data_IF_883426522140
#
_entry.id   IF_883426522140
#
_cell.length_a   1.000
_cell.length_b   1.000
_cell.length_c   1.000
_cell.angle_alpha   90.00
_cell.angle_beta   90.00
_cell.angle_gamma   90.00
#
_symmetry.space_group_name_H-M   'P 1'
#
loop_
_entity.id
_entity.type
_entity.pdbx_description
1 polymer ?
#
# COMPACT_ATOMS: atom_id res chain seq x y z
N UNK A 1 -16.11 -21.82 3.47
CA UNK A 1 -14.95 -21.45 2.76
C UNK A 1 -15.39 -20.10 2.90
N UNK A 2 -14.92 -19.39 4.49
CA UNK A 2 -14.56 -18.13 4.67
C UNK A 2 -13.50 -17.15 3.72
N UNK A 3 -13.84 -16.39 2.49
CA UNK A 3 -12.57 -15.62 2.32
C UNK A 3 -12.71 -14.44 3.57
N UNK A 4 -11.23 -14.54 4.22
CA UNK A 4 -10.40 -13.85 4.85
C UNK A 4 -10.37 -12.24 4.32
N UNK A 5 -11.07 -11.68 3.80
CA UNK A 5 -10.71 -10.10 3.28
C UNK A 5 -10.16 -9.37 4.03
N UNK A 6 -8.96 -9.40 4.28
CA UNK A 6 -7.79 -8.76 5.43
C UNK A 6 -8.49 -7.42 5.31
N UNK A 7 -9.45 -7.07 5.75
CA UNK A 7 -9.84 -5.45 5.83
C UNK A 7 -9.14 -4.85 6.80
N UNK A 8 -7.31 -4.73 6.87
CA UNK A 8 -6.59 -4.23 8.08
C UNK A 8 -7.48 -2.81 8.47
N UNK A 9 -8.14 -2.74 9.34
CA UNK A 9 -8.24 -1.21 9.96
C UNK A 9 -7.20 -1.00 11.24
N UNK A 10 -6.79 -0.35 10.47
CA UNK A 10 -5.51 0.03 11.62
C UNK A 10 -5.97 1.46 12.26
N UNK A 11 -6.39 0.71 13.28
CA UNK A 11 -6.68 2.27 14.53
C UNK A 11 -4.93 2.81 15.00
N UNK A 12 -4.66 3.17 14.18
CA UNK A 12 -3.80 4.47 14.29
C UNK A 12 -3.86 5.58 15.33
N UNK A 13 -2.74 5.96 16.29
CA UNK A 13 -2.66 6.97 16.81
C UNK A 13 -2.09 8.04 15.73
N UNK A 14 -3.29 8.87 15.65
CA UNK A 14 -2.82 9.66 14.21
C UNK A 14 -1.65 10.46 13.65
N UNK A 15 -1.08 10.61 14.34
CA UNK A 15 0.46 11.06 14.58
C UNK A 15 1.40 9.86 13.50
N UNK A 16 1.78 8.44 14.04
CA UNK A 16 2.14 7.74 13.79
C UNK A 16 1.86 6.62 12.40
N UNK A 17 0.75 7.01 12.19
CA UNK A 17 0.02 6.31 10.75
C UNK A 17 -0.02 7.88 9.41
N UNK A 18 0.00 9.01 10.24
CA UNK A 18 1.00 10.10 9.37
C UNK A 18 2.25 9.93 8.49
N UNK A 19 3.36 9.75 9.69
CA UNK A 19 4.28 9.35 9.49
C UNK A 19 4.43 7.89 8.40
N UNK A 20 3.52 6.91 8.84
CA UNK A 20 3.72 6.27 7.74
C UNK A 20 3.73 6.21 6.37
N UNK A 21 2.43 6.45 6.35
CA UNK A 21 1.64 7.24 4.90
C UNK A 21 2.71 8.24 4.45
N UNK A 22 3.17 9.01 4.80
CA UNK A 22 4.19 9.98 3.81
C UNK A 22 5.52 9.37 3.45
N UNK A 23 6.17 8.37 4.44
CA UNK A 23 6.56 7.04 4.52
C UNK A 23 6.81 6.39 3.04
N UNK A 24 5.88 5.29 2.99
CA UNK A 24 5.57 4.80 2.18
C UNK A 24 4.95 5.80 0.54
N UNK A 25 4.27 6.96 0.79
CA UNK A 25 3.72 7.70 -0.62
C UNK A 25 5.58 7.70 -1.07
N UNK A 26 6.27 8.54 -0.38
CA UNK A 26 7.81 8.72 -0.66
C UNK A 26 8.35 7.79 -1.26
N UNK A 27 8.32 6.68 -0.57
CA UNK A 27 9.14 5.23 -1.26
C UNK A 27 8.39 4.94 -2.86
N UNK A 28 7.10 4.95 -2.73
CA UNK A 28 5.89 4.61 -3.83
C UNK A 28 6.71 5.33 -4.70
N UNK A 29 6.90 7.02 -4.78
CA UNK A 29 7.25 8.09 -5.53
C UNK A 29 8.46 7.96 -6.51
N UNK A 30 9.38 6.99 -5.59
CA UNK A 30 10.77 6.39 -6.00
C UNK A 30 10.97 4.87 -6.99
N UNK A 31 9.82 4.32 -6.60
CA UNK A 31 9.95 3.43 -7.66
C UNK A 31 8.79 3.32 -8.45
N UNK A 32 8.10 4.25 -8.76
CA UNK A 32 7.51 4.53 -10.10
C UNK A 32 8.50 5.13 -10.82
N UNK A 33 9.31 5.98 -10.55
CA UNK A 33 10.48 6.50 -10.97
C UNK A 33 11.98 5.49 -11.15
N UNK A 34 11.47 4.68 -10.54
CA UNK A 34 12.79 3.11 -10.74
C UNK A 34 12.16 2.33 -11.51
N UNK A 35 10.71 2.32 -11.28
CA UNK A 35 10.67 1.28 -12.70
C UNK A 35 10.33 1.59 -14.02
N UNK A 36 10.00 3.18 -13.95
CA UNK A 36 9.96 3.55 -15.29
C UNK A 36 11.33 3.53 -16.07
N UNK A 37 12.47 3.83 -15.26
CA UNK A 37 13.94 3.99 -15.81
C UNK A 37 14.44 2.76 -16.21
N UNK A 38 13.93 1.54 -15.72
CA UNK A 38 14.08 0.56 -15.53
C UNK A 38 13.61 -0.54 -16.69
N UNK A 39 12.40 -0.05 -17.03
CA UNK A 39 10.96 -0.69 -17.88
C UNK A 39 10.72 -1.79 -16.92
N UNK A 40 10.52 -1.66 -15.74
CA UNK A 40 10.52 -3.23 -14.99
C UNK A 40 9.10 -3.21 -14.57
N UNK A 41 7.99 -3.96 -15.12
CA UNK A 41 6.73 -4.30 -14.66
C UNK A 41 6.64 -4.57 -13.14
N UNK A 42 7.67 -5.45 -12.87
CA UNK A 42 7.82 -5.95 -11.54
C UNK A 42 7.84 -5.17 -10.22
N UNK A 43 8.44 -3.59 -10.72
CA UNK A 43 8.89 -2.73 -9.92
C UNK A 43 7.73 -1.48 -9.93
N UNK A 44 7.12 -1.08 -11.26
CA UNK A 44 5.89 -0.75 -11.13
C UNK A 44 4.57 -1.45 -10.53
N UNK A 45 4.63 -2.91 -10.08
CA UNK A 45 3.90 -3.08 -9.32
C UNK A 45 3.47 -3.17 -8.81
N UNK A 46 5.07 -3.38 -7.73
CA UNK A 46 5.37 -2.70 -6.62
C UNK A 46 4.20 -1.73 -5.96
N UNK A 47 5.17 -0.48 -7.05
CA UNK A 47 4.81 0.97 -6.70
C UNK A 47 3.43 1.41 -6.54
N UNK A 48 2.52 0.43 -7.60
CA UNK A 48 0.79 0.79 -7.92
C UNK A 48 0.63 -0.06 -6.88
N UNK A 49 0.85 -1.36 -6.22
CA UNK A 49 -0.07 -1.74 -4.94
C UNK A 49 0.04 -0.83 -3.79
N UNK A 50 1.72 -0.21 -3.41
CA UNK A 50 1.79 0.92 -2.39
C UNK A 50 1.17 1.75 -2.54
N UNK A 51 1.07 2.27 -3.51
CA UNK A 51 0.45 3.31 -3.86
C UNK A 51 -1.19 3.29 -3.52
N UNK A 52 -1.48 2.32 -3.87
CA UNK A 52 -3.34 1.91 -4.16
C UNK A 52 -3.54 1.84 -2.33
N UNK A 53 -2.65 1.09 -1.53
CA UNK A 53 -3.16 0.76 -0.08
C UNK A 53 -2.71 1.96 0.68
N UNK A 54 -1.74 2.65 0.27
CA UNK A 54 -1.63 4.55 0.78
C UNK A 54 -2.93 5.40 0.86
N UNK A 55 -3.26 5.00 -1.04
CA UNK A 55 -4.54 6.29 -0.99
C UNK A 55 -5.65 5.59 -0.28
N UNK A 56 -5.79 4.15 -0.37
CA UNK A 56 -7.23 3.16 0.71
C UNK A 56 -7.35 3.71 1.99
N UNK A 57 -5.82 3.87 2.72
CA UNK A 57 -5.83 3.99 4.42
C UNK A 57 -6.29 5.61 4.71
N UNK A 58 -5.17 6.36 3.78
CA UNK A 58 -5.85 7.99 3.68
C UNK A 58 -7.51 8.08 3.44
N UNK A 59 -8.02 7.49 2.52
CA UNK A 59 -9.11 7.83 2.32
C UNK A 59 -10.52 7.16 3.61
N UNK A 60 -9.89 6.18 3.81
CA UNK A 60 -10.95 5.50 4.65
C UNK A 60 -10.45 5.71 5.95
N UNK A 61 -9.40 6.34 6.47
CA UNK A 61 -9.20 7.05 7.58
C UNK A 61 -9.56 8.83 7.93
N UNK A 62 -9.97 9.15 6.53
CA UNK A 62 -10.49 10.68 6.02
C UNK A 62 -12.17 10.34 6.67
N UNK A 63 -13.06 9.27 5.75
CA UNK A 63 -14.06 9.13 6.32
C UNK A 63 -14.28 8.22 7.17
N UNK A 64 -13.60 7.57 8.26
CA UNK A 64 -13.67 7.05 9.55
C UNK A 64 -13.83 8.46 10.18
N UNK A 65 -13.05 9.47 10.02
CA UNK A 65 -13.36 10.81 10.77
C UNK A 65 -14.15 11.44 11.03
N UNK A 66 -15.14 11.52 9.92
CA UNK A 66 -16.17 12.06 9.10
C UNK A 66 -17.81 11.18 10.02
N UNK A 67 -17.07 9.78 9.88
CA UNK A 67 -18.31 8.94 10.54
C UNK A 67 -18.47 8.78 11.67
N UNK A 68 -17.52 9.88 12.32
CA UNK A 68 -17.33 9.73 14.12
C UNK A 68 -18.04 10.91 14.84
N UNK A 69 -18.98 11.68 13.40
CA UNK A 69 -19.52 13.02 13.95
C UNK A 69 -20.83 12.31 14.18
N UNK A 70 -21.49 13.26 15.21
CA UNK A 70 -22.92 12.98 15.69
C UNK A 70 -23.99 13.40 14.27
N UNK A 71 -24.95 12.62 14.46
CA UNK A 71 -26.43 13.48 13.44
C UNK A 71 -26.53 14.94 13.49
N UNK A 72 -26.64 15.46 12.30
CA UNK A 72 -27.20 17.18 12.49
C UNK A 72 -28.71 17.10 11.35
N UNK A 73 -29.06 18.17 11.54
CA UNK A 73 -30.34 18.68 10.12
C UNK A 73 -30.40 17.92 8.87
N UNK A 74 -28.92 17.48 8.16
CA UNK A 74 -28.81 17.08 7.30
C UNK A 74 -29.01 15.42 7.04
N UNK A 75 -28.44 15.02 8.41
CA UNK A 75 -27.85 13.47 8.44
C UNK A 75 -28.46 13.09 9.91
N UNK A 76 -29.92 12.72 10.08
CA UNK A 76 -30.73 12.68 10.88
C UNK A 76 -29.85 11.54 11.97
N UNK A 77 -29.33 10.40 11.65
CA UNK A 77 -29.16 8.66 11.67
C UNK A 77 -27.50 9.39 11.97
N UNK A 78 -26.81 10.26 11.86
CA UNK A 78 -25.26 10.37 12.49
C UNK A 78 -24.66 10.09 10.88
N UNK A 79 -23.54 9.97 10.56
CA UNK A 79 -22.65 9.94 9.47
C UNK A 79 -21.90 8.43 9.54
N UNK A 80 -22.23 7.62 10.25
CA UNK A 80 -21.51 6.14 10.38
C UNK A 80 -21.58 5.53 9.24
N UNK A 81 -22.53 6.02 8.17
CA UNK A 81 -22.52 4.79 6.96
C UNK A 81 -21.09 5.85 5.86
N UNK A 82 -20.30 6.53 6.11
CA UNK A 82 -19.10 6.83 5.81
C UNK A 82 -18.24 6.11 5.81
N UNK A 83 -17.65 5.60 7.02
CA UNK A 83 -16.81 4.71 7.03
C UNK A 83 -17.27 3.38 6.51
N UNK A 84 -17.91 2.73 6.03
CA UNK A 84 -18.60 1.77 5.15
C UNK A 84 -18.01 2.20 3.78
N UNK A 85 -18.94 3.25 3.27
CA UNK A 85 -17.98 4.33 1.70
C UNK A 85 -16.44 4.02 2.14
N UNK A 86 -15.68 4.29 2.97
CA UNK A 86 -14.69 4.10 2.74
C UNK A 86 -13.85 3.28 2.63
N UNK A 87 -14.58 1.94 3.02
CA UNK A 87 -13.95 0.47 2.93
C UNK A 87 -14.58 0.22 1.34
N UNK A 88 -15.52 0.69 0.94
CA UNK A 88 -15.82 0.39 -0.58
C UNK A 88 -14.97 0.83 -1.53
N UNK A 89 -15.06 2.24 -1.41
CA UNK A 89 -13.87 3.05 -2.18
C UNK A 89 -12.01 2.50 -1.72
N UNK A 90 -11.70 1.56 -1.11
CA UNK A 90 -10.30 1.30 -0.90
C UNK A 90 -10.49 -0.04 -1.27
N UNK A 91 -11.35 -0.48 -1.58
CA UNK A 91 -11.66 -1.99 -2.15
C UNK A 91 -11.49 -1.68 -3.91
N UNK A 92 -13.08 -0.80 -4.11
CA UNK A 92 -12.38 -0.67 -5.67
C UNK A 92 -10.95 0.02 -6.12
N UNK A 93 -10.23 0.91 -5.36
CA UNK A 93 -8.90 1.18 -5.84
C UNK A 93 -8.10 -0.03 -5.65
N UNK A 94 -7.94 -1.40 -4.84
CA UNK A 94 -7.28 -2.47 -5.08
C UNK A 94 -7.43 -3.13 -6.57
N UNK A 95 -9.64 -3.08 -6.71
CA UNK A 95 -9.26 -3.89 -7.52
C UNK A 95 -9.11 -3.35 -9.05
N UNK A 96 -9.18 -2.28 -9.44
CA UNK A 96 -8.84 -1.24 -10.33
C UNK A 96 -7.01 -1.42 -10.42
N UNK A 97 -6.26 -1.18 -9.49
CA UNK A 97 -4.83 -1.63 -9.67
C UNK A 97 -4.18 -2.57 -9.92
N UNK A 98 -5.00 -3.74 -9.43
CA UNK A 98 -4.75 -5.57 -9.52
C UNK A 98 -5.15 -5.44 -11.59
N UNK A 99 -6.31 -5.05 -11.97
CA UNK A 99 -6.42 -5.05 -13.39
C UNK A 99 -5.66 -4.34 -13.88
N UNK A 100 -5.35 -3.48 -13.43
CA UNK A 100 -4.15 -2.40 -14.36
C UNK A 100 -2.84 -3.36 -14.43
N UNK A 101 -2.25 -3.75 -13.47
CA UNK A 101 -1.02 -4.64 -13.51
C UNK A 101 -1.15 -5.91 -14.23
N UNK A 102 -2.41 -6.64 -13.95
CA UNK A 102 -2.44 -7.70 -15.15
C UNK A 102 -2.84 -7.31 -16.44
N UNK A 103 -3.28 -6.04 -16.97
CA UNK A 103 -3.45 -5.90 -18.11
C UNK A 103 -1.97 -5.35 -18.45
N UNK A 104 -0.56 -4.90 -17.69
CA UNK A 104 0.79 -5.38 -18.29
C UNK A 104 1.59 -6.39 -18.46
N UNK A 105 1.42 -6.73 -17.26
CA UNK A 105 2.01 -8.36 -17.24
C UNK A 105 1.83 -9.08 -18.07
N UNK A 106 0.50 -9.44 -18.32
CA UNK A 106 0.04 -10.44 -19.12
C UNK A 106 0.57 -10.58 -20.74
N UNK A 107 0.80 -9.13 -21.27
CA UNK A 107 1.29 -9.64 -22.84
C UNK A 107 2.58 -9.51 -22.48
N UNK A 108 3.49 -8.83 -21.21
CA UNK A 108 4.79 -9.33 -21.08
C UNK A 108 5.41 -10.70 -21.19
N UNK A 109 4.88 -11.86 -20.44
CA UNK A 109 4.53 -12.75 -20.37
C UNK A 109 4.43 -13.86 -21.66
N UNK A 110 3.77 -12.90 -22.51
CA UNK A 110 3.42 -13.54 -23.95
C UNK A 110 4.45 -12.95 -25.05
N UNK A 111 5.02 -11.86 -24.98
CA UNK A 111 5.92 -11.54 -25.46
C UNK A 111 7.01 -10.43 -24.65
N UNK A 112 8.45 -11.48 -24.19
CA UNK A 112 9.23 -10.66 -23.41
C UNK A 112 9.17 -9.34 -23.67
N UNK A 113 10.17 -8.48 -23.16
CA UNK A 113 10.71 -7.42 -23.11
C UNK A 113 11.85 -7.07 -22.39
N UNK A 114 13.19 -6.61 -23.06
CA UNK A 114 14.07 -6.30 -22.44
C UNK A 114 14.14 -5.61 -21.10
N UNK A 115 14.35 -5.90 -20.24
CA UNK A 115 14.58 -4.99 -19.16
C UNK A 115 15.87 -4.78 -18.26
N UNK A 116 15.86 -3.50 -17.71
CA UNK A 116 17.33 -3.09 -16.96
C UNK A 116 17.59 -3.91 -15.66
N UNK A 117 17.81 -5.07 -16.02
CA UNK A 117 18.06 -6.52 -14.95
C UNK A 117 18.80 -5.80 -13.87
N UNK A 118 20.12 -5.27 -14.19
CA UNK A 118 21.44 -4.19 -13.39
C UNK A 118 20.63 -3.33 -12.44
N UNK A 119 19.64 -2.36 -13.07
CA UNK A 119 19.07 -1.84 -12.36
C UNK A 119 17.88 -2.59 -11.53
N UNK A 120 17.26 -3.27 -12.25
CA UNK A 120 16.42 -3.93 -11.40
C UNK A 120 16.95 -4.45 -10.18
N UNK A 121 17.74 -4.86 -9.95
CA UNK A 121 18.62 -6.26 -8.95
C UNK A 121 19.26 -5.21 -8.28
N UNK A 122 19.81 -3.70 -8.33
CA UNK A 122 19.90 -2.61 -7.44
C UNK A 122 18.59 -1.98 -6.46
N UNK A 123 17.67 -1.70 -7.38
CA UNK A 123 16.36 -1.25 -6.73
C UNK A 123 15.62 -2.28 -5.75
N UNK A 124 15.90 -3.83 -6.32
CA UNK A 124 15.13 -4.69 -5.55
C UNK A 124 16.35 -4.58 -3.93
N UNK A 125 17.67 -4.53 -3.99
CA UNK A 125 18.61 -4.59 -3.13
C UNK A 125 17.98 -3.33 -1.93
N UNK A 126 17.44 -1.82 -2.51
CA UNK A 126 17.67 -0.57 -1.98
C UNK A 126 16.63 -1.17 -1.61
N UNK A 127 15.40 -1.64 -2.25
CA UNK A 127 14.25 -1.98 -1.07
C UNK A 127 14.21 -3.13 -0.50
N UNK A 128 15.05 -3.68 -0.23
CA UNK A 128 15.13 -5.00 0.63
C UNK A 128 15.71 -4.58 2.36
N UNK A 129 16.49 -3.48 1.62
CA UNK A 129 17.61 -2.80 2.78
C UNK A 129 16.83 -1.90 3.46
N UNK A 130 15.92 -1.23 2.80
CA UNK A 130 15.12 0.48 3.04
C UNK A 130 14.03 -0.38 4.05
N UNK A 131 13.29 -1.36 3.52
CA UNK A 131 11.96 -1.56 4.01
C UNK A 131 12.57 -2.99 5.49
N UNK A 132 13.56 -3.86 5.08
CA UNK A 132 14.25 -4.18 5.98
C UNK A 132 14.68 -3.91 7.32
N UNK A 133 15.38 -2.51 6.98
CA UNK A 133 15.93 -1.63 7.92
C UNK A 133 14.27 -0.95 9.10
N UNK A 134 13.53 -0.55 8.10
CA UNK A 134 12.28 0.32 8.65
C UNK A 134 11.46 -1.13 9.88
N UNK A 135 11.79 -2.01 8.97
CA UNK A 135 10.59 -3.37 9.95
C UNK A 135 11.67 -3.75 11.24
N UNK A 136 12.84 -4.04 11.53
CA UNK A 136 13.48 -4.03 12.40
C UNK A 136 13.71 -3.08 13.23
N UNK A 137 13.11 -1.66 13.19
CA UNK A 137 13.29 -0.58 14.15
C UNK A 137 11.82 -0.66 14.37
N UNK A 138 11.03 -1.01 13.56
CA UNK A 138 9.46 -1.13 14.14
C UNK A 138 9.04 -2.15 15.41
N UNK A 139 10.10 -3.41 14.89
CA UNK A 139 9.85 -4.58 16.01
C UNK A 139 9.74 -4.34 17.46
N UNK A 140 10.40 -3.49 17.64
CA UNK A 140 10.40 -3.51 19.11
C UNK A 140 9.04 -2.43 19.86
N UNK A 141 8.66 -1.98 18.88
CA UNK A 141 7.02 -1.32 19.34
C UNK A 141 6.10 -2.12 19.80
N UNK A 142 5.68 -1.66 21.43
CA UNK A 142 4.21 -2.33 21.74
C UNK A 142 3.04 -2.34 21.28
N UNK A 143 2.60 -1.10 20.32
CA UNK A 143 1.64 -0.90 19.93
C UNK A 143 0.79 -1.42 18.70
N UNK A 144 -0.16 -1.77 18.25
CA UNK A 144 -0.64 -2.44 17.69
C UNK A 144 -0.50 -2.12 16.27
N UNK A 145 -0.09 -0.46 16.18
CA UNK A 145 -0.18 0.18 14.81
C UNK A 145 1.15 0.33 14.26
N UNK A 146 2.28 0.11 15.65
CA UNK A 146 3.63 -0.13 14.76
C UNK A 146 4.01 -1.73 14.35
N UNK A 147 2.88 -2.63 14.83
CA UNK A 147 3.53 -3.86 14.74
C UNK A 147 2.55 -4.35 13.20
N UNK A 148 1.37 -3.56 12.51
CA UNK A 148 0.85 -3.28 11.46
C UNK A 148 1.57 -2.59 10.62
N UNK A 149 2.48 -1.73 10.89
CA UNK A 149 3.14 -1.23 9.98
C UNK A 149 4.78 -1.70 9.82
N UNK A 150 5.04 -2.32 10.56
CA UNK A 150 6.30 -3.70 10.43
C UNK A 150 5.67 -4.70 9.81
N UNK A 151 4.16 -5.16 9.87
CA UNK A 151 4.24 -6.30 8.55
C UNK A 151 4.06 -6.07 7.45
N UNK A 152 3.29 -4.76 7.22
CA UNK A 152 3.34 -4.27 5.85
C UNK A 152 4.50 -4.02 4.95
N UNK A 153 5.84 -3.34 5.98
CA UNK A 153 7.41 -3.72 5.22
C UNK A 153 7.82 -4.73 5.60
N UNK A 154 7.46 -6.05 6.24
CA UNK A 154 7.90 -7.35 5.59
C UNK A 154 7.24 -7.76 4.82
N UNK A 155 5.54 -7.84 4.09
CA UNK A 155 5.32 -7.73 2.98
C UNK A 155 6.31 -7.12 1.80
N UNK A 156 6.73 -5.82 2.00
CA UNK A 156 7.45 -5.41 0.64
C UNK A 156 9.23 -5.64 0.98
N UNK A 157 9.38 -6.47 1.53
CA UNK A 157 10.56 -6.99 1.85
C UNK A 157 10.78 -8.47 1.11
N UNK A 158 9.63 -9.01 1.39
CA UNK A 158 9.52 -10.23 0.74
C UNK A 158 9.23 -10.33 -1.07
N UNK A 159 8.26 -9.15 -1.20
CA UNK A 159 7.98 -8.74 -2.46
C UNK A 159 9.50 -8.73 -3.12
N UNK A 160 10.14 -7.60 -2.76
CA UNK A 160 11.74 -7.38 -3.30
C UNK A 160 12.23 -8.39 -3.50
N UNK A 161 12.54 -9.25 -2.37
CA UNK A 161 13.48 -10.28 -2.37
C UNK A 161 12.58 -11.33 -3.78
N UNK A 162 11.75 -11.67 -4.13
CA UNK A 162 10.51 -12.35 -5.17
C UNK A 162 11.31 -11.41 -6.52
N UNK A 163 11.60 -10.10 -6.59
CA UNK A 163 12.39 -9.60 -7.76
C UNK A 163 13.75 -10.22 -7.72
N UNK A 164 14.33 -10.33 -6.55
CA UNK A 164 15.50 -10.54 -7.22
C UNK A 164 15.82 -12.27 -7.68
#
# INVERSE_FOLDING_TARGET
MTHSSHHVHIRGTEANLRTAFFLNLAFTLLEIVGGLMTNSIAIISDAVHDLGDSISLGLAWQLDRVAQRDGDQQFSYGYKRFSLLGAVISTVVLIVGSIFILSEAIPRLLTPQQTNAKGMVLFALLGVAVNGFAALRLKGEKTLNARVVALHLIEDVLGWVAVL
#
